data_IF_648560513626
#
_entry.id   IF_648560513626
#
_cell.length_a   1.000
_cell.length_b   1.000
_cell.length_c   1.000
_cell.angle_alpha   90.00
_cell.angle_beta   90.00
_cell.angle_gamma   90.00
#
_symmetry.space_group_name_H-M   'P 1'
#
loop_
_entity.id
_entity.type
_entity.pdbx_description
1 polymer ?
#
# COMPACT_ATOMS: atom_id res chain seq x y z
N UNK A 1 41.98 -4.96 20.65
CA UNK A 1 40.80 -4.56 21.36
C UNK A 1 40.64 -3.98 19.84
N UNK A 2 39.74 -4.67 19.43
CA UNK A 2 38.50 -4.55 18.15
C UNK A 2 37.40 -3.64 18.45
N UNK A 3 37.27 -2.21 18.31
CA UNK A 3 36.45 -1.21 18.54
C UNK A 3 35.07 -1.43 17.75
N UNK A 4 33.68 -2.15 18.57
CA UNK A 4 32.93 -2.49 17.55
C UNK A 4 32.10 -1.06 17.41
N UNK A 5 32.13 -0.58 15.76
CA UNK A 5 31.69 0.48 15.60
C UNK A 5 29.87 0.23 16.00
N UNK A 6 29.73 1.58 16.30
CA UNK A 6 28.32 2.14 16.84
C UNK A 6 27.54 2.09 15.67
N UNK A 7 26.61 1.50 15.54
CA UNK A 7 25.39 1.42 14.60
C UNK A 7 24.47 2.60 14.82
N UNK A 8 24.76 3.52 13.50
CA UNK A 8 24.16 4.84 13.18
C UNK A 8 23.55 5.10 14.12
N UNK A 9 23.37 6.33 14.50
CA UNK A 9 22.41 6.96 15.28
C UNK A 9 20.99 7.61 14.49
N UNK A 10 19.82 6.48 14.69
CA UNK A 10 19.01 6.69 13.32
C UNK A 10 18.30 8.47 14.16
N UNK A 11 18.65 9.02 13.70
CA UNK A 11 18.52 10.54 13.85
C UNK A 11 16.79 11.19 13.32
N UNK A 12 16.01 10.30 14.17
CA UNK A 12 14.59 10.67 13.65
C UNK A 12 14.22 11.48 15.35
N UNK A 13 14.15 12.94 15.12
CA UNK A 13 13.59 14.18 16.29
C UNK A 13 12.16 13.30 16.89
N UNK A 14 12.00 12.99 18.06
CA UNK A 14 10.54 12.98 18.58
C UNK A 14 9.66 13.93 17.95
N UNK A 15 8.57 13.80 17.41
CA UNK A 15 7.51 14.86 17.13
C UNK A 15 6.85 15.37 18.34
N UNK A 16 6.80 16.53 18.15
CA UNK A 16 6.61 17.27 19.38
C UNK A 16 4.73 16.85 19.75
N UNK A 17 4.27 16.05 19.06
CA UNK A 17 2.75 15.80 19.45
C UNK A 17 3.13 14.85 20.24
N UNK A 18 4.20 13.81 20.34
CA UNK A 18 4.24 12.09 20.87
C UNK A 18 3.89 11.30 20.04
N UNK A 19 2.94 12.07 19.02
CA UNK A 19 2.61 10.63 17.76
C UNK A 19 4.15 10.01 16.93
N UNK A 20 3.94 8.59 17.19
CA UNK A 20 5.50 7.96 16.01
C UNK A 20 4.61 8.39 14.90
N UNK A 21 6.24 8.46 13.98
CA UNK A 21 6.18 9.07 12.45
C UNK A 21 5.17 7.99 11.71
N UNK A 22 5.63 6.56 12.05
CA UNK A 22 4.54 5.68 11.23
C UNK A 22 3.59 4.95 11.79
N UNK A 23 2.82 5.15 12.97
CA UNK A 23 2.34 4.45 13.67
C UNK A 23 0.56 5.30 13.98
N UNK A 24 -0.24 4.74 13.12
CA UNK A 24 -1.42 5.82 13.52
C UNK A 24 -2.11 6.03 14.43
N UNK A 25 -2.22 7.26 14.67
CA UNK A 25 -2.91 7.90 16.01
C UNK A 25 -3.95 7.04 16.73
N UNK A 26 -4.34 6.67 16.15
CA UNK A 26 -5.74 5.14 16.47
C UNK A 26 -5.25 4.21 17.03
N UNK A 27 -3.85 3.75 16.81
CA UNK A 27 -3.85 2.16 17.08
C UNK A 27 -3.63 2.24 18.36
N UNK A 28 -4.20 1.29 19.43
CA UNK A 28 -4.09 1.46 20.67
C UNK A 28 -3.10 1.20 21.29
N UNK A 29 -2.61 1.39 22.41
CA UNK A 29 -1.15 1.84 23.22
C UNK A 29 -0.80 0.03 23.69
N UNK A 30 -1.91 -0.42 23.89
CA UNK A 30 -1.70 -2.21 24.25
C UNK A 30 -0.84 -2.69 23.24
N UNK A 31 -1.16 -2.59 21.74
CA UNK A 31 -0.66 -3.25 20.48
C UNK A 31 0.53 -2.49 19.99
N UNK A 32 1.36 -1.10 21.33
CA UNK A 32 2.49 -0.98 20.82
C UNK A 32 3.65 -1.55 20.91
N UNK A 33 3.62 -2.55 22.12
CA UNK A 33 4.70 -3.62 22.27
C UNK A 33 4.23 -5.12 21.94
N UNK A 34 5.01 -5.63 21.31
CA UNK A 34 4.47 -7.62 21.31
C UNK A 34 5.67 -7.76 22.63
N UNK A 35 5.53 -9.03 23.03
CA UNK A 35 6.21 -9.75 24.00
C UNK A 35 6.19 -10.88 22.98
N UNK A 36 7.17 -11.41 22.48
CA UNK A 36 7.41 -12.56 21.45
C UNK A 36 6.77 -13.94 21.99
N UNK A 37 7.45 -14.88 21.48
CA UNK A 37 7.22 -16.32 22.50
C UNK A 37 7.99 -17.12 22.75
N UNK A 38 9.38 -15.80 22.74
CA UNK A 38 10.69 -16.06 23.16
C UNK A 38 10.80 -15.14 24.25
N UNK A 39 10.42 -14.37 24.80
CA UNK A 39 10.48 -13.54 25.84
C UNK A 39 11.05 -11.88 25.34
N UNK A 40 11.19 -11.79 23.34
CA UNK A 40 11.96 -10.53 23.60
C UNK A 40 10.71 -9.81 22.71
N UNK A 41 10.71 -8.54 23.68
CA UNK A 41 10.22 -7.15 23.11
C UNK A 41 10.44 -6.58 21.93
N UNK A 42 8.87 -6.74 21.14
CA UNK A 42 8.86 -5.73 19.75
C UNK A 42 8.15 -4.56 19.82
N UNK A 43 9.24 -3.45 19.43
CA UNK A 43 8.32 -2.05 19.36
C UNK A 43 7.55 -1.53 17.91
N UNK A 44 6.06 -1.36 17.92
CA UNK A 44 5.60 -1.48 17.21
C UNK A 44 6.24 -0.02 16.22
N UNK A 45 6.47 -0.49 15.01
CA UNK A 45 7.46 0.70 14.05
C UNK A 45 6.44 1.54 12.96
N UNK A 46 5.59 0.75 12.62
CA UNK A 46 4.37 1.10 11.66
C UNK A 46 2.79 0.70 11.85
N UNK A 47 2.03 1.38 11.71
CA UNK A 47 1.01 0.72 11.60
C UNK A 47 -0.44 1.42 10.82
N UNK A 48 -1.55 0.91 10.12
CA UNK A 48 -2.63 1.85 9.98
C UNK A 48 -3.72 0.89 9.84
N UNK A 49 -4.58 1.72 10.66
CA UNK A 49 -5.98 1.08 10.96
C UNK A 49 -7.34 1.30 9.84
N UNK A 50 -7.15 2.18 9.00
CA UNK A 50 -8.20 1.85 8.00
C UNK A 50 -9.26 2.65 8.28
N UNK A 51 -9.29 3.77 8.96
CA UNK A 51 -10.45 3.92 9.67
C UNK A 51 -11.22 4.96 9.40
N UNK A 52 -10.37 5.96 8.33
CA UNK A 52 -10.63 6.89 7.39
C UNK A 52 -11.39 6.93 6.42
N UNK A 53 -12.92 6.99 6.42
CA UNK A 53 -13.84 6.45 5.25
C UNK A 53 -13.19 7.32 3.61
N UNK A 54 -13.37 6.29 2.79
CA UNK A 54 -13.44 6.85 1.68
C UNK A 54 -11.92 7.59 1.32
N UNK A 55 -10.79 6.95 1.85
CA UNK A 55 -9.48 7.14 1.62
C UNK A 55 -9.25 6.75 -0.13
N UNK A 56 -8.27 8.06 -0.62
CA UNK A 56 -7.92 7.52 -1.91
C UNK A 56 -6.78 7.52 -2.03
N UNK A 57 -6.04 6.52 -2.59
CA UNK A 57 -4.75 5.77 -2.42
C UNK A 57 -3.77 6.24 -4.11
N UNK A 58 -4.51 7.16 -4.95
CA UNK A 58 -3.48 7.66 -5.84
C UNK A 58 -2.18 8.43 -5.73
N UNK A 59 -1.43 8.32 -6.56
CA UNK A 59 0.21 9.27 -6.07
C UNK A 59 0.05 10.38 -5.71
N UNK A 60 -0.39 10.91 -4.35
CA UNK A 60 -0.32 12.33 -3.92
C UNK A 60 -1.24 12.58 -2.80
N UNK A 61 -2.33 11.36 -2.84
CA UNK A 61 -3.31 11.59 -1.75
C UNK A 61 -3.00 10.98 -0.55
N UNK A 62 -2.23 9.99 -0.62
CA UNK A 62 -2.06 9.69 0.78
C UNK A 62 -0.86 9.62 1.27
N UNK A 63 -0.18 9.39 2.22
CA UNK A 63 1.13 9.79 2.82
C UNK A 63 1.86 8.33 2.98
N UNK A 64 1.17 7.33 2.80
CA UNK A 64 1.75 6.00 3.43
C UNK A 64 1.40 4.99 2.01
N UNK A 65 0.36 4.90 1.41
CA UNK A 65 0.43 4.23 0.54
C UNK A 65 -0.08 4.96 -0.85
N UNK A 66 0.41 4.37 -1.77
CA UNK A 66 -0.04 4.54 -3.26
C UNK A 66 -0.37 3.00 -4.03
N UNK A 67 -2.00 3.34 -4.51
CA UNK A 67 -2.17 2.24 -5.72
C UNK A 67 -1.55 2.60 -6.66
N UNK A 68 -1.87 1.04 -7.44
CA UNK A 68 -0.92 0.80 -8.39
C UNK A 68 -1.95 0.94 -9.73
N UNK A 69 -1.69 1.22 -11.16
CA UNK A 69 -2.52 1.52 -12.29
C UNK A 69 -1.27 0.94 -13.36
N UNK A 70 -1.63 -0.65 -13.76
CA UNK A 70 -1.25 -1.21 -14.46
C UNK A 70 -1.62 -3.12 -14.82
N UNK A 71 -1.01 -2.89 -15.74
CA UNK A 71 -1.56 -4.68 -16.38
C UNK A 71 -0.54 -5.17 -15.41
N UNK A 72 -0.98 -6.50 -14.75
CA UNK A 72 -0.21 -7.32 -13.95
C UNK A 72 1.01 -7.94 -14.60
N UNK A 73 1.06 -8.80 -16.10
CA UNK A 73 2.22 -8.57 -16.58
C UNK A 73 3.57 -9.47 -16.17
N UNK A 74 2.95 -10.52 -15.40
CA UNK A 74 4.25 -11.11 -14.69
C UNK A 74 3.89 -12.71 -15.53
N UNK A 75 2.72 -13.34 -15.66
CA UNK A 75 2.38 -14.45 -16.14
C UNK A 75 1.28 -14.60 -17.13
N UNK A 76 1.03 -13.67 -17.81
CA UNK A 76 0.35 -13.71 -19.12
C UNK A 76 -1.38 -13.54 -18.31
N UNK A 77 -1.58 -12.92 -17.16
CA UNK A 77 -2.48 -11.97 -16.23
C UNK A 77 -3.14 -11.62 -17.44
N UNK A 78 -4.06 -11.28 -17.59
CA UNK A 78 -5.14 -10.41 -18.26
C UNK A 78 -5.74 -9.50 -17.22
N UNK A 79 -5.63 -9.50 -16.05
CA UNK A 79 -5.66 -8.83 -15.10
C UNK A 79 -5.20 -7.05 -14.90
N UNK A 80 -6.30 -6.29 -14.68
CA UNK A 80 -5.81 -4.53 -14.29
C UNK A 80 -5.78 -4.52 -13.11
N UNK A 81 -4.59 -3.90 -12.78
CA UNK A 81 -4.54 -2.67 -11.38
C UNK A 81 -4.98 -1.54 -11.68
N UNK A 82 -6.18 -1.09 -10.90
CA UNK A 82 -6.59 0.44 -11.35
C UNK A 82 -6.82 1.04 -9.68
N UNK A 83 -6.15 2.54 -9.98
CA UNK A 83 -7.01 2.90 -8.69
C UNK A 83 -7.83 2.82 -8.03
N UNK A 84 -9.03 3.38 -9.11
CA UNK A 84 -10.70 3.11 -8.58
C UNK A 84 -10.95 1.59 -8.08
N UNK A 85 -10.21 0.83 -7.81
CA UNK A 85 -10.57 -0.79 -7.12
C UNK A 85 -9.73 -0.71 -5.96
N UNK A 86 -9.79 0.15 -4.99
CA UNK A 86 -9.26 -0.06 -3.65
C UNK A 86 -9.45 1.74 -2.83
N UNK A 87 -9.97 1.05 -1.68
CA UNK A 87 -10.06 2.29 -1.11
C UNK A 87 -10.24 1.70 0.43
N UNK A 88 -11.20 2.48 1.58
CA UNK A 88 -11.68 2.46 2.85
C UNK A 88 -13.08 2.19 2.86
N UNK A 89 -13.67 1.71 3.43
CA UNK A 89 -15.25 1.61 4.44
C UNK A 89 -15.37 1.43 5.53
N UNK A 90 -16.58 1.88 6.07
CA UNK A 90 -17.06 1.38 7.46
C UNK A 90 -18.10 1.08 7.28
N UNK A 91 -18.56 -0.31 8.22
CA UNK A 91 -19.89 -0.57 8.00
C UNK A 91 -21.05 -0.38 9.12
N UNK A 92 -22.02 0.00 9.37
CA UNK A 92 -22.81 0.40 10.21
C UNK A 92 -22.25 -0.31 11.53
N UNK A 93 -22.19 -1.16 11.95
CA UNK A 93 -21.81 -1.54 13.06
C UNK A 93 -20.09 -0.97 13.70
N UNK A 94 -19.63 0.25 12.74
CA UNK A 94 -18.72 0.46 13.08
C UNK A 94 -17.22 -0.26 12.84
N UNK A 95 -17.42 -1.40 11.76
CA UNK A 95 -15.98 -1.83 11.73
C UNK A 95 -15.66 -1.18 10.62
N UNK A 96 -14.58 -0.78 10.53
CA UNK A 96 -13.14 -0.11 9.25
C UNK A 96 -12.51 -0.75 8.72
N UNK A 97 -12.40 -0.88 7.41
CA UNK A 97 -11.80 -1.67 6.47
C UNK A 97 -11.16 -1.40 5.34
N UNK A 98 -9.77 -1.78 4.72
CA UNK A 98 -9.76 -1.70 3.64
C UNK A 98 -10.25 -3.09 2.44
N UNK A 99 -10.67 -2.19 0.95
CA UNK A 99 -11.11 -3.15 0.23
C UNK A 99 -10.47 -2.93 -0.97
N UNK A 100 -10.53 -4.52 -1.62
CA UNK A 100 -10.45 -4.29 -2.91
C UNK A 100 -11.24 -4.91 -3.75
N UNK A 101 -12.22 -4.30 -4.82
CA UNK A 101 -12.96 -5.48 -5.67
C UNK A 101 -12.53 -5.57 -6.72
N UNK A 102 -12.64 -6.26 -7.04
CA UNK A 102 -12.86 -6.64 -8.31
C UNK A 102 -14.06 -6.66 -9.34
N UNK A 103 -13.47 -6.57 -10.66
CA UNK A 103 -15.17 -6.43 -11.60
C UNK A 103 -14.99 -7.08 -12.83
N UNK A 104 -15.77 -7.60 -13.30
CA UNK A 104 -15.38 -8.33 -14.68
C UNK A 104 -15.86 -7.54 -15.93
N UNK A 105 -14.75 -6.66 -16.54
CA UNK A 105 -14.95 -5.78 -17.61
C UNK A 105 -13.80 -6.37 -19.08
N UNK A 106 -14.47 -5.43 -19.97
CA UNK A 106 -13.59 -5.53 -20.75
C UNK A 106 -12.87 -4.55 -21.29
N UNK A 107 -11.21 -4.15 -20.96
CA UNK A 107 -10.37 -3.36 -20.93
C UNK A 107 -9.96 -3.23 -22.09
N UNK A 108 -9.59 -1.89 -23.03
CA UNK A 108 -9.00 -1.78 -24.09
C UNK A 108 -7.37 -0.93 -24.21
N UNK A 109 -6.59 -1.05 -23.97
CA UNK A 109 -5.52 0.15 -24.33
C UNK A 109 -4.94 -0.24 -25.77
N UNK A 110 -4.58 1.06 -26.00
CA UNK A 110 -3.80 1.28 -27.23
C UNK A 110 -2.51 1.74 -26.32
N UNK A 111 -2.07 0.80 -27.50
CA UNK A 111 -0.32 0.38 -26.86
C UNK A 111 0.55 0.32 -28.50
N UNK A 112 1.49 1.37 -28.22
CA UNK A 112 2.32 1.40 -29.18
C UNK A 112 3.47 0.05 -29.66
N UNK A 113 3.26 -0.94 -30.42
CA UNK A 113 4.06 -1.98 -30.91
C UNK A 113 5.18 -1.82 -32.02
N UNK A 114 6.60 -2.10 -31.20
CA UNK A 114 7.42 -2.32 -31.71
C UNK A 114 7.98 -3.04 -32.71
N UNK A 115 7.09 -4.51 -32.82
CA UNK A 115 7.45 -5.67 -33.03
C UNK A 115 6.79 -6.01 -34.46
N UNK A 116 5.78 -4.73 -34.45
CA UNK A 116 5.33 -5.24 -35.84
C UNK A 116 5.88 -4.24 -37.09
N UNK A 117 5.31 -4.95 -38.38
CA UNK A 117 5.53 -4.23 -39.90
C UNK A 117 4.98 -3.90 -40.39
N UNK A 118 4.85 -2.91 -40.83
CA UNK A 118 5.52 -1.23 -40.07
C UNK A 118 5.11 -1.04 -38.18
N UNK A 119 6.48 -0.50 -37.44
CA UNK A 119 5.78 -0.46 -36.06
C UNK A 119 4.40 0.56 -36.04
N UNK A 120 3.54 0.28 -34.93
CA UNK A 120 2.00 0.95 -34.96
C UNK A 120 1.30 1.07 -33.65
N UNK A 121 0.48 2.05 -33.85
CA UNK A 121 -0.60 1.56 -32.27
C UNK A 121 -1.33 0.49 -32.75
N UNK A 122 -1.42 -0.55 -31.99
CA UNK A 122 -1.82 -1.82 -31.77
C UNK A 122 -3.04 -1.61 -30.47
N UNK A 123 -4.20 -1.95 -30.09
CA UNK A 123 -5.69 -2.29 -29.31
C UNK A 123 -5.05 -4.04 -28.14
N UNK A 124 -4.84 -3.40 -27.11
CA UNK A 124 -4.38 -4.69 -26.34
C UNK A 124 -5.62 -5.15 -25.60
N UNK A 125 -6.67 -6.08 -25.72
CA UNK A 125 -7.61 -6.33 -24.77
C UNK A 125 -7.04 -7.01 -23.64
N UNK A 126 -7.71 -6.94 -22.51
CA UNK A 126 -7.63 -7.26 -21.12
C UNK A 126 -9.17 -7.55 -20.85
N UNK A 127 -9.43 -8.85 -20.32
CA UNK A 127 -10.15 -9.57 -19.59
C UNK A 127 -9.99 -10.21 -18.57
N UNK A 128 -10.90 -9.99 -17.69
CA UNK A 128 -10.92 -10.75 -16.54
C UNK A 128 -12.61 -10.51 -15.78
#
# INVERSE_FOLDING_TARGET
MVTVATAAKNNTYPTKSGIKIWVDPDTPERDHVYISSRGRKWDLVMSDEFNVVNRSFRPGDDHMWTSVEKPDGVNGAMELYSHNMTSTQCDDDGTCYFYIKSIDELNVINVYNMYIHPPGYVDAYFFY
#
